data_IF_585372863201
#
_entry.id   IF_585372863201
#
_cell.length_a   1.000
_cell.length_b   1.000
_cell.length_c   1.000
_cell.angle_alpha   90.00
_cell.angle_beta   90.00
_cell.angle_gamma   90.00
#
_symmetry.space_group_name_H-M   'P 1'
#
loop_
_entity.id
_entity.type
_entity.pdbx_description
1 polymer ?
#
# COMPACT_ATOMS: atom_id res chain seq x y z
N UNK A 1 29.11 -59.42 -15.51
CA UNK A 1 29.32 -58.05 -14.76
C UNK A 1 29.10 -56.98 -15.30
N UNK A 2 29.48 -56.82 -16.64
CA UNK A 2 29.43 -55.47 -17.16
C UNK A 2 27.81 -54.92 -17.54
N UNK A 3 27.02 -55.24 -17.31
CA UNK A 3 25.44 -54.37 -17.53
C UNK A 3 25.30 -54.12 -16.04
N UNK A 4 25.28 -54.81 -15.15
CA UNK A 4 24.91 -54.14 -13.99
C UNK A 4 25.38 -52.67 -13.31
N UNK A 5 26.78 -52.45 -14.09
CA UNK A 5 27.58 -51.54 -13.65
C UNK A 5 27.49 -50.30 -14.84
N UNK A 6 27.04 -50.64 -15.58
CA UNK A 6 25.75 -50.09 -16.58
C UNK A 6 24.68 -49.52 -15.99
N UNK A 7 23.92 -50.58 -15.74
CA UNK A 7 22.45 -49.78 -15.02
C UNK A 7 22.75 -48.55 -14.24
N UNK A 8 24.03 -49.00 -12.67
CA UNK A 8 23.78 -48.23 -11.59
C UNK A 8 24.64 -46.87 -12.26
N UNK A 9 25.18 -47.03 -13.09
CA UNK A 9 25.95 -45.28 -13.67
C UNK A 9 24.83 -44.58 -14.35
N UNK A 10 23.96 -45.32 -15.41
CA UNK A 10 23.21 -44.19 -15.85
C UNK A 10 21.74 -44.44 -14.47
N UNK A 11 21.51 -45.50 -14.18
CA UNK A 11 20.80 -44.38 -12.65
C UNK A 11 21.25 -43.49 -11.38
N UNK A 12 22.61 -43.72 -11.52
CA UNK A 12 23.05 -42.36 -10.45
C UNK A 12 23.11 -41.37 -11.44
N UNK A 13 23.33 -41.47 -12.51
CA UNK A 13 23.60 -40.05 -13.74
C UNK A 13 22.01 -39.40 -14.13
N UNK A 14 20.81 -40.03 -14.36
CA UNK A 14 19.67 -39.50 -14.17
C UNK A 14 18.80 -38.84 -12.18
N UNK A 15 19.85 -39.73 -11.12
CA UNK A 15 19.65 -39.11 -9.92
C UNK A 15 20.17 -37.51 -10.31
N UNK A 16 21.23 -37.58 -10.57
CA UNK A 16 22.23 -36.30 -10.50
C UNK A 16 21.36 -35.32 -11.37
N UNK A 17 20.98 -35.41 -12.43
CA UNK A 17 20.44 -34.74 -13.79
C UNK A 17 19.07 -34.08 -12.65
N UNK A 18 18.18 -35.25 -12.28
CA UNK A 18 17.06 -34.60 -11.79
C UNK A 18 17.49 -33.75 -10.50
N UNK A 19 18.83 -34.26 -9.63
CA UNK A 19 18.94 -33.19 -8.15
C UNK A 19 19.34 -31.58 -9.24
N UNK A 20 20.07 -31.60 -10.21
CA UNK A 20 20.34 -30.62 -10.59
C UNK A 20 19.25 -29.65 -11.51
N UNK A 21 18.51 -30.36 -11.86
CA UNK A 21 17.20 -29.61 -12.55
C UNK A 21 16.02 -29.49 -11.46
N UNK A 22 15.74 -30.02 -10.17
CA UNK A 22 15.07 -29.68 -8.82
C UNK A 22 15.93 -28.30 -8.44
N UNK A 23 17.19 -28.10 -8.44
CA UNK A 23 17.84 -27.12 -7.62
C UNK A 23 18.06 -25.65 -8.67
N UNK A 24 17.96 -25.97 -10.13
CA UNK A 24 18.19 -24.98 -11.12
C UNK A 24 16.53 -24.30 -10.89
N UNK A 25 15.40 -24.72 -10.88
CA UNK A 25 14.07 -24.69 -10.38
C UNK A 25 13.85 -23.59 -9.39
N UNK A 26 14.59 -23.53 -8.50
CA UNK A 26 14.15 -22.95 -6.72
C UNK A 26 14.98 -21.38 -7.16
N UNK A 27 14.57 -20.79 -8.04
CA UNK A 27 14.67 -19.43 -8.51
C UNK A 27 13.23 -18.55 -8.34
N UNK A 28 12.80 -19.29 -6.65
CA UNK A 28 11.75 -18.12 -6.03
C UNK A 28 12.43 -16.92 -6.68
N UNK A 29 11.59 -16.09 -7.59
CA UNK A 29 11.46 -14.87 -7.78
C UNK A 29 11.39 -14.21 -6.51
N UNK A 30 11.72 -13.54 -5.85
CA UNK A 30 11.51 -12.83 -4.55
C UNK A 30 10.84 -11.50 -5.06
N UNK A 31 9.53 -11.63 -5.12
CA UNK A 31 8.36 -10.19 -5.12
C UNK A 31 9.12 -9.21 -4.14
N UNK A 32 9.79 -8.62 -4.89
CA UNK A 32 9.89 -6.91 -4.49
C UNK A 32 9.10 -6.58 -2.50
N UNK A 33 9.96 -6.88 -1.63
CA UNK A 33 9.28 -6.04 -0.47
C UNK A 33 9.40 -4.76 -0.26
N UNK A 34 8.26 -4.42 0.68
CA UNK A 34 8.11 -3.05 0.26
C UNK A 34 9.46 -2.02 0.75
N UNK A 35 8.98 -0.88 0.33
CA UNK A 35 10.53 0.26 0.57
C UNK A 35 10.03 0.44 1.76
N UNK A 36 11.50 0.56 3.36
CA UNK A 36 11.25 0.81 4.31
C UNK A 36 11.00 1.72 4.84
N UNK A 37 11.61 3.36 3.92
CA UNK A 37 10.74 4.97 4.12
C UNK A 37 9.52 4.89 4.13
N UNK A 38 8.87 4.15 3.00
CA UNK A 38 7.43 3.97 2.51
C UNK A 38 6.31 3.01 3.99
N UNK A 39 7.42 2.00 4.17
CA UNK A 39 6.59 1.70 5.71
C UNK A 39 6.86 2.03 6.93
N UNK A 40 7.81 3.03 7.18
CA UNK A 40 7.84 4.08 8.15
C UNK A 40 7.01 4.98 8.18
N UNK A 41 6.91 5.98 6.92
CA UNK A 41 5.60 6.69 6.71
C UNK A 41 4.49 6.27 6.95
N UNK A 42 4.08 4.91 6.35
CA UNK A 42 2.62 4.46 6.55
C UNK A 42 2.02 4.45 8.37
N UNK A 43 3.26 3.79 9.19
CA UNK A 43 3.09 3.60 10.40
C UNK A 43 2.88 5.08 11.06
N UNK A 44 3.99 5.89 10.80
CA UNK A 44 4.18 7.18 11.09
C UNK A 44 2.35 7.69 10.89
N UNK A 45 2.01 7.63 9.74
CA UNK A 45 0.68 8.57 9.11
C UNK A 45 -0.58 8.06 10.00
N UNK A 46 -0.43 6.52 10.29
CA UNK A 46 -1.41 5.55 11.44
C UNK A 46 -1.35 6.20 12.27
N UNK A 47 -0.40 6.48 13.30
CA UNK A 47 -0.30 7.44 14.31
C UNK A 47 -0.83 8.50 14.55
N UNK A 48 -1.27 9.21 13.43
CA UNK A 48 -2.12 10.43 13.61
C UNK A 48 -3.20 10.28 13.32
N UNK A 49 -4.14 9.09 13.97
CA UNK A 49 -5.65 8.83 13.81
C UNK A 49 -6.07 8.22 14.99
N UNK A 50 -7.18 8.88 15.61
CA UNK A 50 -7.87 7.46 16.45
C UNK A 50 -8.92 6.52 15.56
N UNK A 51 -8.91 5.54 16.10
CA UNK A 51 -9.45 4.80 15.68
C UNK A 51 -10.74 4.83 16.47
N UNK A 52 -12.09 5.51 15.77
CA UNK A 52 -13.75 5.54 16.28
C UNK A 52 -14.68 5.13 15.03
N UNK A 53 -15.23 4.11 15.75
CA UNK A 53 -16.47 3.59 14.91
C UNK A 53 -17.21 4.74 14.09
N UNK A 54 -17.59 5.49 14.80
CA UNK A 54 -18.06 6.34 14.16
C UNK A 54 -17.64 7.97 13.57
N UNK A 55 -16.58 7.33 12.88
CA UNK A 55 -15.69 8.26 11.78
C UNK A 55 -16.35 7.82 10.37
N UNK A 56 -16.95 6.83 10.16
CA UNK A 56 -17.54 6.29 9.43
C UNK A 56 -18.76 5.66 9.68
N UNK A 57 -20.04 6.03 8.18
CA UNK A 57 -21.15 5.96 8.06
C UNK A 57 -21.66 4.70 7.55
N UNK A 58 -20.48 3.75 6.83
CA UNK A 58 -20.70 2.49 6.82
C UNK A 58 -20.88 1.43 8.14
N UNK A 59 -22.19 0.86 8.08
CA UNK A 59 -22.08 -0.29 9.46
C UNK A 59 -20.90 -1.33 9.68
N UNK A 60 -20.87 -1.83 8.37
CA UNK A 60 -19.28 -2.65 8.13
C UNK A 60 -18.05 -2.21 8.12
N UNK A 61 -17.81 -0.75 8.50
CA UNK A 61 -16.16 -0.14 8.22
C UNK A 61 -15.63 -0.93 9.75
N UNK A 62 -14.43 -1.38 9.29
CA UNK A 62 -13.13 -1.81 9.96
C UNK A 62 -12.07 -1.05 9.79
N UNK A 63 -11.22 -0.57 11.30
CA UNK A 63 -9.86 -0.06 10.85
C UNK A 63 -9.10 -0.78 10.11
N UNK A 64 -8.96 -0.85 8.70
CA UNK A 64 -7.75 -1.70 7.78
C UNK A 64 -6.66 -1.59 8.52
N UNK A 65 -5.79 -0.23 8.90
CA UNK A 65 -4.58 0.59 9.92
C UNK A 65 -4.05 -0.65 10.74
N UNK A 66 -5.29 -1.18 11.62
CA UNK A 66 -5.02 -2.26 12.42
C UNK A 66 -4.23 -3.59 11.99
N UNK A 67 -3.64 -3.98 10.84
CA UNK A 67 -2.96 -4.95 10.41
C UNK A 67 -1.73 -4.30 10.37
N UNK A 68 -1.21 -3.14 10.33
CA UNK A 68 0.07 -2.32 9.99
C UNK A 68 0.73 -2.81 11.51
N UNK A 69 1.53 -3.37 11.41
CA UNK A 69 2.78 -3.47 12.41
C UNK A 69 4.39 -3.52 11.94
N UNK A 70 4.93 -3.00 12.94
CA UNK A 70 6.45 -2.39 12.69
C UNK A 70 7.55 -4.15 13.19
N UNK A 71 6.75 -5.07 13.12
CA UNK A 71 7.59 -6.50 13.45
C UNK A 71 8.53 -6.64 12.69
N UNK A 72 9.65 -7.30 12.85
CA UNK A 72 10.93 -8.03 12.03
C UNK A 72 10.32 -8.82 11.04
N UNK A 73 10.88 -8.65 9.21
CA UNK A 73 10.05 -9.43 8.66
C UNK A 73 8.55 -8.62 8.01
N UNK A 74 8.05 -7.81 8.64
CA UNK A 74 6.60 -7.31 7.99
C UNK A 74 6.78 -6.76 6.74
N UNK A 75 6.14 -6.88 5.79
CA UNK A 75 6.07 -6.31 4.43
C UNK A 75 4.70 -5.70 4.60
N UNK A 76 5.17 -3.94 3.99
CA UNK A 76 4.24 -3.40 4.53
C UNK A 76 2.74 -3.86 2.75
N UNK A 77 3.80 -3.88 1.56
CA UNK A 77 3.04 -4.97 0.54
C UNK A 77 1.92 -5.53 1.25
N UNK A 78 1.83 -6.25 2.48
CA UNK A 78 0.83 -7.41 2.43
C UNK A 78 -0.21 -6.55 3.74
N UNK A 79 -0.25 -5.11 3.95
CA UNK A 79 -1.08 -4.95 4.89
C UNK A 79 -2.39 -4.12 4.30
N UNK A 80 -3.25 -4.49 4.94
CA UNK A 80 -4.80 -4.18 4.34
C UNK A 80 -4.82 -3.00 3.94
N UNK A 81 -4.90 -2.32 2.92
CA UNK A 81 -5.62 -1.32 2.17
C UNK A 81 -4.16 -0.62 1.25
N UNK A 82 -2.89 -1.43 1.55
CA UNK A 82 -2.11 -1.03 1.01
C UNK A 82 -1.50 -2.20 -0.63
N UNK A 83 -1.42 -1.05 -1.71
CA UNK A 83 -1.24 -1.83 -2.72
C UNK A 83 0.11 -1.45 -3.10
N UNK A 84 1.40 -2.76 -3.53
CA UNK A 84 2.31 -2.18 -4.02
C UNK A 84 2.64 -2.68 -5.88
N UNK A 85 3.44 -2.13 -6.10
CA UNK A 85 4.07 -2.83 -7.38
C UNK A 85 4.67 -3.69 -7.36
N UNK A 86 4.67 -4.41 -8.14
CA UNK A 86 4.83 -5.84 -8.06
C UNK A 86 6.71 -6.09 -8.63
N UNK A 87 6.71 -5.02 -9.38
CA UNK A 87 8.52 -5.01 -9.89
C UNK A 87 9.63 -4.43 -9.02
N UNK A 88 8.75 -3.62 -8.35
CA UNK A 88 9.73 -2.16 -7.51
C UNK A 88 9.51 -2.37 -6.11
N UNK A 89 8.71 -2.77 -5.31
CA UNK A 89 7.97 -2.90 -3.88
C UNK A 89 7.29 -1.58 -3.43
N UNK A 90 7.17 -0.23 -4.11
CA UNK A 90 6.98 0.81 -4.09
C UNK A 90 5.48 0.81 -3.97
N UNK A 91 4.96 1.64 -3.18
CA UNK A 91 3.76 1.62 -2.64
C UNK A 91 3.13 2.87 -3.37
N UNK A 92 1.69 1.91 -4.52
CA UNK A 92 1.10 2.68 -5.76
C UNK A 92 -0.20 2.70 -5.40
N UNK A 93 -0.95 2.20 -4.53
CA UNK A 93 -2.51 2.36 -3.58
C UNK A 93 -2.31 2.55 -2.28
N UNK A 94 -3.38 3.52 -2.16
CA UNK A 94 -3.95 3.30 -0.43
C UNK A 94 -5.16 3.31 -0.48
N UNK A 95 -5.68 2.25 0.19
CA UNK A 95 -7.22 1.94 0.34
C UNK A 95 -7.33 2.15 1.70
N UNK A 96 -8.10 3.65 2.40
CA UNK A 96 -8.53 3.94 3.66
C UNK A 96 -9.95 4.16 3.70
N UNK A 97 -10.72 3.78 2.65
CA UNK A 97 -11.95 4.12 2.78
C UNK A 97 -12.67 3.50 3.93
N UNK A 98 -13.89 3.86 4.89
CA UNK A 98 -14.48 3.05 5.52
C UNK A 98 -13.58 2.44 6.70
N UNK A 99 -12.46 3.26 6.95
CA UNK A 99 -11.44 3.07 7.71
C UNK A 99 -11.41 3.44 9.23
N UNK A 100 -12.45 4.16 9.73
CA UNK A 100 -12.61 4.83 11.13
C UNK A 100 -12.16 5.34 11.88
N UNK A 101 -11.23 5.87 10.66
CA UNK A 101 -9.66 7.01 10.98
C UNK A 101 -10.81 8.24 11.33
N UNK A 102 -10.25 8.81 12.72
CA UNK A 102 -10.68 10.28 13.07
C UNK A 102 -9.37 11.12 13.38
N UNK A 103 -9.35 12.35 12.87
CA UNK A 103 -8.21 12.94 13.62
C UNK A 103 -8.12 14.15 11.95
N UNK A 104 -6.88 14.59 11.84
CA UNK A 104 -6.73 15.46 10.81
C UNK A 104 -4.96 15.31 10.30
N UNK A 105 -5.32 15.68 9.01
CA UNK A 105 -3.98 15.21 7.92
C UNK A 105 -3.46 17.20 7.83
N UNK A 106 -2.25 17.12 7.88
CA UNK A 106 -1.42 18.71 7.72
C UNK A 106 -0.75 18.38 6.74
N UNK A 107 -0.30 19.35 6.21
CA UNK A 107 0.84 19.43 5.12
C UNK A 107 2.13 18.87 5.02
N UNK A 108 2.66 18.41 6.23
CA UNK A 108 4.09 18.17 6.87
C UNK A 108 3.76 15.97 7.34
N UNK A 109 2.11 16.08 6.67
CA UNK A 109 2.28 14.22 7.07
C UNK A 109 2.81 13.31 6.16
N UNK A 110 3.65 12.47 6.65
CA UNK A 110 4.15 11.46 6.10
C UNK A 110 3.59 10.88 5.21
N UNK A 111 2.34 10.84 5.04
CA UNK A 111 1.44 10.21 3.95
C UNK A 111 2.21 10.99 2.47
N UNK A 112 2.81 12.22 2.63
CA UNK A 112 3.04 12.94 1.18
C UNK A 112 3.77 12.57 0.52
N UNK A 113 4.98 11.09 1.73
CA UNK A 113 6.28 10.73 1.28
C UNK A 113 6.11 9.41 0.18
N UNK A 114 4.73 9.37 -0.02
CA UNK A 114 3.91 7.75 -0.96
C UNK A 114 3.94 8.56 -2.47
N UNK A 115 5.36 9.08 -2.73
CA UNK A 115 5.56 9.79 -4.10
C UNK A 115 5.27 8.78 -5.18
N UNK A 116 5.18 7.30 -5.16
CA UNK A 116 4.96 6.47 -6.22
C UNK A 116 3.34 6.26 -6.46
N UNK A 117 2.84 7.05 -5.09
CA UNK A 117 0.78 6.34 -5.37
C UNK A 117 -0.04 7.07 -6.42
N UNK A 118 -0.32 5.95 -6.94
CA UNK A 118 -1.01 6.43 -8.25
C UNK A 118 -2.81 6.55 -7.41
N UNK A 119 -3.48 5.82 -6.49
CA UNK A 119 -4.81 5.68 -6.19
C UNK A 119 -4.41 6.28 -4.66
N UNK A 120 -5.49 7.03 -4.00
CA UNK A 120 -6.16 7.28 -2.76
C UNK A 120 -7.19 7.48 -2.72
N UNK A 121 -7.47 6.59 -1.14
CA UNK A 121 -9.30 6.97 -1.12
C UNK A 121 -8.41 6.83 0.26
N UNK A 122 -9.39 7.89 1.54
CA UNK A 122 -9.57 7.95 2.16
C UNK A 122 -11.28 8.61 2.67
N UNK A 123 -12.22 8.10 2.01
CA UNK A 123 -13.40 8.54 2.03
C UNK A 123 -13.89 7.74 3.09
N UNK A 124 -14.78 8.59 3.70
CA UNK A 124 -16.16 7.94 4.66
C UNK A 124 -15.01 7.90 5.97
N UNK A 125 -14.42 8.87 6.34
CA UNK A 125 -13.92 8.88 7.49
C UNK A 125 -14.23 10.12 8.39
N UNK A 126 -13.45 10.21 9.47
CA UNK A 126 -13.73 12.06 10.23
C UNK A 126 -12.33 12.60 10.19
N UNK A 127 -12.09 13.45 9.48
CA UNK A 127 -10.99 14.27 9.39
C UNK A 127 -11.08 15.80 9.96
N UNK A 128 -12.36 15.95 10.80
CA UNK A 128 -12.24 16.44 11.73
C UNK A 128 -12.42 18.32 11.37
N UNK A 129 -13.15 18.41 9.79
CA UNK A 129 -13.53 18.97 9.01
C UNK A 129 -11.96 20.33 9.00
N UNK A 130 -10.81 19.79 8.99
CA UNK A 130 -9.72 19.97 7.94
C UNK A 130 -9.75 20.23 6.58
N UNK A 131 -9.00 21.50 6.50
CA UNK A 131 -8.70 21.66 4.87
C UNK A 131 -7.85 20.64 4.49
N UNK A 132 -7.90 20.41 3.40
CA UNK A 132 -7.34 19.46 2.31
C UNK A 132 -5.76 20.50 2.37
N UNK A 133 -4.69 19.23 2.39
CA UNK A 133 -3.77 19.70 3.08
C UNK A 133 -3.03 20.07 1.24
N UNK A 134 -2.38 21.51 1.48
CA UNK A 134 -1.25 21.49 0.11
C UNK A 134 -0.22 20.56 -0.27
N UNK A 135 0.03 19.91 0.68
CA UNK A 135 1.16 18.79 0.96
C UNK A 135 0.76 17.85 -0.55
N UNK A 136 -0.48 17.59 -0.96
CA UNK A 136 -0.93 16.62 -1.85
C UNK A 136 -0.38 16.52 -3.12
N UNK A 137 0.19 17.89 -3.40
CA UNK A 137 1.29 18.22 -4.43
C UNK A 137 2.47 17.39 -4.67
N UNK A 138 2.92 16.48 -3.66
CA UNK A 138 3.88 15.87 -3.63
C UNK A 138 3.55 14.60 -4.03
N UNK A 139 2.21 14.16 -3.80
CA UNK A 139 1.71 12.75 -4.87
C UNK A 139 1.78 13.05 -6.09
N UNK A 140 2.92 13.20 -7.22
CA UNK A 140 2.42 13.83 -8.57
C UNK A 140 2.18 12.61 -9.57
N UNK A 141 2.67 11.46 -8.93
CA UNK A 141 1.62 10.21 -9.77
C UNK A 141 0.71 9.74 -9.57
N UNK A 142 -0.45 10.66 -8.97
CA UNK A 142 -1.71 10.48 -8.35
C UNK A 142 -2.72 10.47 -9.60
N UNK A 143 -2.86 9.18 -9.81
CA UNK A 143 -4.22 9.24 -10.97
C UNK A 143 -5.85 9.83 -10.46
N UNK A 144 -5.84 8.52 -9.11
CA UNK A 144 -7.31 8.59 -8.03
C UNK A 144 -7.11 9.35 -6.76
N UNK A 145 -8.16 10.32 -6.62
CA UNK A 145 -8.08 10.47 -5.15
C UNK A 145 -9.34 10.81 -4.61
N UNK A 146 -10.05 9.92 -3.60
CA UNK A 146 -11.16 10.07 -3.04
C UNK A 146 -11.17 10.70 -2.04
N UNK A 147 -12.06 11.39 -1.85
CA UNK A 147 -12.16 12.26 -0.33
C UNK A 147 -13.39 12.34 -0.17
N UNK A 148 -14.59 11.43 -0.25
CA UNK A 148 -15.87 11.61 -0.69
C UNK A 148 -16.37 11.27 1.17
N UNK A 149 -17.26 12.27 1.52
CA UNK A 149 -17.72 11.62 2.92
C UNK A 149 -16.66 11.69 4.11
N UNK A 150 -15.38 12.69 4.28
CA UNK A 150 -14.99 12.36 4.98
C UNK A 150 -14.44 13.36 6.03
N UNK A 151 -15.52 14.97 6.11
CA UNK A 151 -15.93 15.90 6.68
C UNK A 151 -14.68 16.77 6.66
N UNK A 152 -14.07 16.67 5.85
CA UNK A 152 -13.12 17.84 4.72
C UNK A 152 -13.66 19.16 4.64
N UNK A 153 -12.84 20.73 5.05
CA UNK A 153 -13.60 21.63 4.95
C UNK A 153 -13.10 22.94 3.87
N UNK A 154 -13.51 23.91 3.73
CA UNK A 154 -13.13 24.89 3.06
C UNK A 154 -12.81 24.84 1.54
N UNK A 155 -11.75 25.82 1.46
CA UNK A 155 -11.46 25.81 -0.16
C UNK A 155 -10.78 24.57 -0.68
N UNK A 156 -10.70 24.03 -1.97
CA UNK A 156 -10.16 23.10 -2.63
C UNK A 156 -8.77 23.81 -3.15
N UNK A 157 -7.61 23.50 -2.58
CA UNK A 157 -6.45 23.87 -2.74
C UNK A 157 -6.00 23.83 -4.31
N UNK A 158 -5.03 25.22 -4.53
CA UNK A 158 -4.92 24.78 -6.09
C UNK A 158 -3.58 23.75 -6.70
N UNK A 159 -3.01 23.26 -5.23
CA UNK A 159 -2.33 22.03 -5.19
C UNK A 159 -2.90 20.54 -5.54
N UNK A 160 -4.62 20.54 -5.44
CA UNK A 160 -4.93 19.00 -5.73
C UNK A 160 -5.00 19.78 -7.51
N UNK A 161 -5.41 20.76 -8.18
CA UNK A 161 -5.33 21.13 -9.31
C UNK A 161 -4.34 20.88 -10.32
N UNK A 162 -2.98 21.31 -9.66
CA UNK A 162 -1.97 20.56 -10.04
C UNK A 162 -1.19 19.55 -10.20
N UNK A 163 -1.83 18.81 -9.95
CA UNK A 163 -1.62 17.07 -10.08
C UNK A 163 -2.08 16.41 -11.65
N UNK A 164 -1.27 16.57 -12.65
CA UNK A 164 -0.91 16.55 -13.27
C UNK A 164 -1.67 15.21 -14.38
N UNK A 165 -1.49 14.19 -13.35
CA UNK A 165 -1.39 13.03 -14.12
C UNK A 165 -2.95 12.57 -13.26
N UNK A 166 -3.74 13.04 -12.51
CA UNK A 166 -5.24 12.84 -12.00
C UNK A 166 -6.52 12.80 -13.08
N UNK A 167 -6.99 11.30 -13.07
CA UNK A 167 -8.16 11.28 -13.48
C UNK A 167 -9.16 11.13 -13.24
N UNK A 168 -9.45 10.62 -11.67
CA UNK A 168 -10.35 10.78 -10.96
C UNK A 168 -10.32 11.55 -9.90
N UNK A 169 -11.48 12.16 -9.02
CA UNK A 169 -11.42 13.14 -8.15
C UNK A 169 -13.10 12.95 -7.55
N UNK A 170 -12.75 12.14 -6.48
CA UNK A 170 -14.23 12.57 -5.23
C UNK A 170 -13.94 13.75 -4.42
N UNK A 171 -15.13 14.56 -4.66
CA UNK A 171 -14.47 15.24 -3.31
C UNK A 171 -15.63 15.77 -2.70
N UNK A 172 -17.13 14.68 -2.84
CA UNK A 172 -18.84 14.81 -2.18
C UNK A 172 -18.83 14.62 -1.14
N UNK A 173 -19.82 14.88 -0.59
CA UNK A 173 -20.53 15.16 0.86
C UNK A 173 -19.55 15.56 1.91
N UNK A 174 -18.83 16.65 1.18
CA UNK A 174 -17.94 17.35 2.41
C UNK A 174 -18.69 18.80 2.77
N UNK A 175 -17.88 19.43 3.29
CA UNK A 175 -18.18 20.96 3.48
C UNK A 175 -17.85 22.21 2.68
#
# INVERSE_FOLDING_TARGET
>A
MSSVYLFMLVHSLILLLCFHLMVTNSTSSMQPQCDDNESSALLEFKQSFVIAQHASDDPFAYPKVATWKSEEGSDCCSWDGVKCNKDIGHVIGLDLGSSCLSGSINSSSTLFLLVHLQSLDLSDNDFNYSNIPSGVDQLSSLRSLNLSSSRFSGQIPSEVLALSKLVFLDLSQNQ
#
